data_IF_894658318450
#
_entry.id   IF_894658318450
#
_cell.length_a   1.000
_cell.length_b   1.000
_cell.length_c   1.000
_cell.angle_alpha   90.00
_cell.angle_beta   90.00
_cell.angle_gamma   90.00
#
_symmetry.space_group_name_H-M   'P 1'
#
loop_
_entity.id
_entity.type
_entity.pdbx_description
1 polymer ?
#
# COMPACT_ATOMS: atom_id res chain seq x y z
N UNK A 1 11.94 -17.60 -12.44
CA UNK A 1 11.08 -17.29 -11.22
C UNK A 1 11.41 -15.89 -10.40
N UNK A 2 9.76 -15.47 -10.34
CA UNK A 2 9.37 -14.49 -9.56
C UNK A 2 10.00 -14.25 -8.29
N UNK A 3 10.25 -13.20 -7.61
CA UNK A 3 10.71 -12.78 -6.39
C UNK A 3 9.84 -12.86 -5.48
N UNK A 4 9.59 -13.08 -4.29
CA UNK A 4 8.77 -12.45 -3.44
C UNK A 4 9.64 -11.61 -2.17
N UNK A 5 9.11 -10.32 -2.09
CA UNK A 5 9.66 -8.97 -1.42
C UNK A 5 8.03 -8.87 -0.70
N UNK A 6 9.14 -8.32 0.74
CA UNK A 6 7.94 -7.37 1.49
C UNK A 6 8.63 -6.01 1.64
N UNK A 7 8.31 -4.80 2.10
CA UNK A 7 8.73 -3.61 1.95
C UNK A 7 7.51 -2.93 2.54
N UNK A 8 7.70 -2.12 3.86
CA UNK A 8 6.89 -1.61 4.73
C UNK A 8 7.89 -1.05 5.69
N UNK A 9 7.07 -0.04 6.19
CA UNK A 9 8.07 0.93 7.11
C UNK A 9 7.38 0.82 8.41
N UNK A 10 8.54 0.60 9.47
CA UNK A 10 8.08 0.31 10.73
C UNK A 10 8.97 0.91 11.72
N UNK A 11 7.95 1.08 13.05
CA UNK A 11 8.67 1.43 14.28
C UNK A 11 10.35 0.53 14.39
N UNK A 12 11.32 1.01 15.31
CA UNK A 12 11.65 0.23 15.79
C UNK A 12 12.12 -0.69 16.90
N UNK A 13 11.00 -0.57 17.58
CA UNK A 13 10.08 -1.84 18.04
C UNK A 13 9.01 -2.50 17.74
N UNK A 14 9.20 -2.44 16.48
CA UNK A 14 8.70 -3.17 15.64
C UNK A 14 7.16 -3.36 15.00
N UNK A 15 6.64 -2.12 15.39
CA UNK A 15 5.58 -1.73 14.73
C UNK A 15 5.18 -1.15 13.62
N UNK A 16 3.94 -1.04 12.18
CA UNK A 16 4.14 -0.80 11.26
C UNK A 16 2.74 0.09 11.11
N UNK A 17 2.05 -0.10 12.22
CA UNK A 17 0.97 1.38 12.46
C UNK A 17 0.73 1.44 13.71
N UNK A 18 0.64 3.00 13.81
CA UNK A 18 -0.22 2.72 15.25
C UNK A 18 -1.28 2.60 15.78
N UNK A 19 -2.03 2.60 17.30
CA UNK A 19 -2.91 1.77 17.67
C UNK A 19 -4.36 2.78 16.85
N UNK A 20 -5.59 2.34 17.46
CA UNK A 20 -6.96 2.66 16.56
C UNK A 20 -7.02 2.82 15.22
N UNK A 21 -6.06 2.12 14.42
CA UNK A 21 -5.99 2.51 12.78
C UNK A 21 -7.37 1.72 12.63
N UNK A 22 -7.88 2.50 11.76
CA UNK A 22 -9.28 2.05 10.51
C UNK A 22 -9.63 3.39 9.33
N UNK A 23 -10.76 3.09 8.67
CA UNK A 23 -11.15 3.88 7.74
C UNK A 23 -10.79 5.23 8.24
N UNK A 24 -11.08 6.29 7.55
CA UNK A 24 -10.54 7.67 8.12
C UNK A 24 -9.22 7.90 9.23
N UNK A 25 -8.80 7.03 9.14
CA UNK A 25 -7.42 6.79 10.30
C UNK A 25 -6.43 5.71 9.91
N UNK A 26 -5.64 5.75 8.96
CA UNK A 26 -5.75 4.76 8.28
C UNK A 26 -4.02 4.34 8.51
N UNK A 27 -3.17 5.04 9.27
CA UNK A 27 -1.91 4.96 9.80
C UNK A 27 -2.03 4.53 11.73
N UNK A 28 -3.20 4.64 11.49
CA UNK A 28 -3.65 5.02 13.70
C UNK A 28 -2.74 6.04 14.25
N UNK A 29 -2.96 6.28 15.18
CA UNK A 29 -2.73 7.63 16.38
C UNK A 29 -1.18 7.33 16.46
N UNK A 30 -0.59 8.74 15.81
CA UNK A 30 0.53 8.92 15.59
C UNK A 30 1.54 7.86 14.70
N UNK A 31 0.93 7.22 13.63
CA UNK A 31 1.37 6.38 13.10
C UNK A 31 2.08 7.32 11.86
N UNK A 32 1.40 8.76 11.51
CA UNK A 32 2.32 9.75 10.26
C UNK A 32 3.31 9.33 10.44
N UNK A 33 4.13 9.51 11.71
CA UNK A 33 5.33 9.41 12.20
C UNK A 33 6.42 8.20 11.38
N UNK A 34 5.68 7.33 10.87
CA UNK A 34 6.42 6.44 10.00
C UNK A 34 6.82 6.57 8.49
N UNK A 35 5.52 7.24 8.13
CA UNK A 35 5.26 7.66 6.91
C UNK A 35 5.63 9.02 6.51
N UNK A 36 6.16 9.93 7.14
CA UNK A 36 6.84 11.25 6.66
C UNK A 36 7.40 11.79 5.21
N UNK A 37 8.04 10.33 5.39
CA UNK A 37 9.16 10.57 3.98
C UNK A 37 8.53 10.18 3.16
N UNK A 38 7.32 9.42 3.13
CA UNK A 38 6.28 9.58 2.24
C UNK A 38 5.37 10.73 1.27
N UNK A 39 5.32 11.59 2.50
CA UNK A 39 4.42 12.25 2.30
C UNK A 39 5.13 13.99 1.89
N UNK A 40 6.46 13.93 2.51
CA UNK A 40 7.21 14.69 1.80
C UNK A 40 8.66 14.56 1.44
N UNK A 41 8.70 13.38 0.01
CA UNK A 41 9.75 12.62 -0.63
C UNK A 41 10.82 14.06 -1.19
N UNK A 42 12.13 13.16 -1.07
CA UNK A 42 12.89 13.68 -1.89
C UNK A 42 12.90 13.46 -3.12
N UNK A 43 13.70 13.65 -3.95
CA UNK A 43 14.02 13.37 -5.37
C UNK A 43 14.50 11.12 -5.00
N UNK A 44 15.50 11.20 -4.00
CA UNK A 44 16.28 9.55 -3.87
C UNK A 44 14.91 8.50 -3.30
N UNK A 45 13.74 9.40 -2.29
CA UNK A 45 12.93 8.17 -2.03
C UNK A 45 11.86 8.35 -3.36
N UNK A 46 11.31 9.21 -4.15
CA UNK A 46 11.08 8.59 -5.26
C UNK A 46 11.68 7.49 -5.88
N UNK A 47 12.65 7.25 -5.95
CA UNK A 47 13.38 6.18 -7.10
C UNK A 47 12.44 4.80 -6.29
N UNK A 48 12.45 4.90 -5.18
CA UNK A 48 11.70 3.82 -3.79
C UNK A 48 10.82 3.82 -4.48
N UNK A 49 9.60 4.76 -4.04
CA UNK A 49 8.04 4.99 -3.59
C UNK A 49 7.32 4.56 -5.55
N UNK A 50 8.16 4.89 -6.28
CA UNK A 50 7.44 5.15 -8.22
C UNK A 50 8.56 4.66 -8.73
N UNK A 51 9.65 4.62 -9.38
CA UNK A 51 10.20 3.90 -9.97
C UNK A 51 10.41 2.40 -10.34
N UNK A 52 10.88 2.15 -9.00
CA UNK A 52 11.40 0.79 -8.59
C UNK A 52 10.06 0.10 -8.06
N UNK A 53 9.31 0.24 -7.73
CA UNK A 53 7.46 -0.53 -7.25
C UNK A 53 6.84 -0.69 -9.22
N UNK A 54 7.26 0.56 -10.26
CA UNK A 54 6.39 0.64 -11.24
C UNK A 54 7.13 -0.60 -12.38
N UNK A 55 8.53 -0.61 -11.96
CA UNK A 55 9.17 -1.33 -12.97
C UNK A 55 9.66 -3.06 -12.61
N UNK A 56 9.31 -3.46 -11.10
CA UNK A 56 9.22 -4.84 -10.50
C UNK A 56 8.27 -5.15 -9.86
N UNK A 57 7.25 -4.64 -9.73
CA UNK A 57 5.80 -4.93 -9.13
C UNK A 57 4.88 -5.44 -9.99
N UNK A 58 5.10 -6.78 -10.16
CA UNK A 58 3.87 -7.71 -11.07
C UNK A 58 2.52 -7.79 -10.65
N UNK A 59 2.93 -8.11 -9.20
CA UNK A 59 1.55 -8.27 -8.76
C UNK A 59 2.07 -8.18 -6.76
N UNK A 60 0.66 -7.77 -6.38
CA UNK A 60 1.20 -7.38 -4.78
C UNK A 60 -0.74 -8.53 -4.47
N UNK A 61 0.18 -8.84 -2.45
CA UNK A 61 -0.70 -9.24 -1.89
C UNK A 61 -0.64 -8.28 -1.04
N UNK A 62 -2.20 -8.55 0.26
CA UNK A 62 -2.82 -8.07 0.98
C UNK A 62 -3.76 -8.32 1.83
N UNK A 63 -3.41 -8.10 3.07
CA UNK A 63 -4.96 -9.07 3.73
C UNK A 63 -5.99 -8.27 3.32
N UNK A 64 -7.18 -8.17 3.78
CA UNK A 64 -8.30 -7.84 4.30
C UNK A 64 -8.88 -6.78 5.24
N UNK A 65 -7.58 -6.22 6.15
CA UNK A 65 -7.69 -5.12 6.56
C UNK A 65 -6.81 -3.76 6.49
N UNK A 66 -6.07 -4.04 5.42
CA UNK A 66 -5.20 -3.28 4.57
C UNK A 66 -6.36 -2.21 3.60
N UNK A 67 -7.19 -3.81 3.00
CA UNK A 67 -7.58 -3.09 1.86
C UNK A 67 -9.17 -2.35 1.88
N UNK A 68 -9.68 -2.65 3.55
CA UNK A 68 -11.06 -2.44 4.43
C UNK A 68 -10.80 -0.92 4.43
N UNK A 69 -9.17 -0.93 5.16
CA UNK A 69 -8.91 0.63 5.49
C UNK A 69 -8.52 1.53 4.46
N UNK A 70 -7.78 1.11 3.37
CA UNK A 70 -7.42 2.06 2.61
C UNK A 70 -7.49 2.34 1.13
N UNK A 71 -8.41 1.27 0.70
CA UNK A 71 -9.14 1.38 -0.42
C UNK A 71 -9.77 2.59 -1.05
N UNK A 72 -10.34 3.50 0.32
CA UNK A 72 -10.87 4.59 -0.02
C UNK A 72 -9.97 5.73 -0.10
N UNK A 73 -8.88 5.78 0.80
CA UNK A 73 -7.83 6.67 1.14
C UNK A 73 -7.80 6.79 -0.34
N UNK A 74 -6.71 6.14 -0.81
CA UNK A 74 -6.14 5.77 -2.29
C UNK A 74 -6.58 5.62 -3.39
N UNK A 75 -8.17 5.73 -3.27
CA UNK A 75 -9.03 5.81 -4.32
C UNK A 75 -8.84 5.38 -5.56
N UNK A 76 -8.66 6.27 -6.86
CA UNK A 76 -8.43 5.24 -8.93
C UNK A 76 -6.93 5.07 -8.72
N UNK A 77 -6.14 5.99 -7.21
CA UNK A 77 -4.31 5.27 -8.07
C UNK A 77 -4.03 5.20 -6.13
N UNK A 78 -4.22 3.53 -6.70
CA UNK A 78 -3.88 3.00 -5.60
C UNK A 78 -1.88 3.12 -5.53
N UNK A 79 -1.18 2.74 -4.24
CA UNK A 79 0.18 2.94 -4.34
C UNK A 79 1.14 1.66 -5.61
N UNK A 80 0.23 1.05 -5.82
CA UNK A 80 0.91 -0.85 -6.66
C UNK A 80 0.76 -0.26 -8.38
N UNK A 81 0.65 0.74 -9.02
CA UNK A 81 0.53 1.23 -10.01
C UNK A 81 -0.18 0.48 -11.28
N UNK A 82 0.26 -0.16 -11.73
CA UNK A 82 -0.65 -1.26 -13.09
C UNK A 82 -0.53 -2.91 -12.60
N UNK A 83 -0.36 -3.28 -11.25
CA UNK A 83 -0.07 -4.48 -11.01
C UNK A 83 -1.59 -5.07 -10.42
N UNK A 84 -1.55 -6.10 -10.63
CA UNK A 84 -2.87 -7.05 -10.08
C UNK A 84 -2.51 -6.83 -8.23
N UNK A 85 -3.45 -6.68 -7.94
CA UNK A 85 -3.83 -6.71 -6.53
C UNK A 85 -4.82 -8.09 -6.05
N UNK A 86 -4.37 -8.93 -5.05
CA UNK A 86 -4.65 -9.97 -4.42
C UNK A 86 -4.96 -9.49 -3.03
N UNK A 87 -6.33 -9.63 -2.73
CA UNK A 87 -6.55 -9.32 -1.25
C UNK A 87 -6.89 -10.69 -0.51
N UNK A 88 -6.29 -11.00 0.42
CA UNK A 88 -6.31 -12.38 1.00
C UNK A 88 -7.44 -12.23 1.83
N UNK A 89 -8.56 -12.89 2.32
CA UNK A 89 -9.91 -13.15 2.94
C UNK A 89 -10.74 -14.20 2.94
N UNK A 90 -11.57 -14.58 3.72
CA UNK A 90 -12.46 -15.52 4.38
C UNK A 90 -13.55 -14.85 3.16
N UNK A 91 -14.11 -13.40 3.32
CA UNK A 91 -15.11 -12.93 2.65
C UNK A 91 -15.63 -12.81 1.80
N UNK A 92 -16.15 -13.16 0.41
CA UNK A 92 -16.47 -12.68 -0.71
C UNK A 92 -16.57 -11.36 -1.05
N UNK A 93 -15.89 -10.60 -1.89
CA UNK A 93 -16.07 -9.14 -2.32
C UNK A 93 -15.70 -9.44 -3.60
N UNK A 94 -16.01 -8.40 -4.46
CA UNK A 94 -16.38 -8.33 -6.33
C UNK A 94 -15.22 -7.80 -6.24
N UNK A 95 -14.76 -8.26 -7.71
CA UNK A 95 -13.51 -7.79 -8.13
C UNK A 95 -13.30 -6.28 -8.49
N UNK A 96 -12.39 -5.37 -8.29
CA UNK A 96 -12.53 -4.05 -7.84
C UNK A 96 -11.36 -3.94 -9.82
N UNK A 97 -12.30 -3.41 -10.83
CA UNK A 97 -11.41 -3.23 -11.92
C UNK A 97 -11.25 -1.48 -11.66
N UNK A 98 -9.90 -1.06 -11.57
CA UNK A 98 -9.81 0.31 -11.61
C UNK A 98 -10.96 0.90 -13.52
N UNK A 99 -11.28 1.95 -13.26
CA UNK A 99 -11.95 2.30 -14.21
C UNK A 99 -11.28 2.50 -15.59
N UNK A 100 -9.32 2.44 -15.60
CA UNK A 100 -8.61 2.57 -16.55
C UNK A 100 -7.08 1.47 -16.59
N UNK A 101 -7.73 0.54 -17.49
CA UNK A 101 -6.51 -0.44 -17.74
C UNK A 101 -5.44 0.31 -18.68
N UNK A 102 -4.65 0.94 -17.42
CA UNK A 102 -3.29 1.20 -17.79
C UNK A 102 -2.26 0.34 -19.23
N UNK A 103 -2.10 1.15 -20.33
CA UNK A 103 -1.40 0.32 -21.16
C UNK A 103 0.35 0.24 -20.75
#
# INVERSE_FOLDING_TARGET
MGKVLIDITMSVDGFVTGPNDGPGNGLGDGGRALHEWVFHPTPDDLTVLVDEPQQRLGSCVLGRRTFDIAQEAWGEQPPFGASTVFVLTHRPHDTRRPARTWC
#
